data_IF_199691529024
#
_entry.id   IF_199691529024
#
_cell.length_a   1.000
_cell.length_b   1.000
_cell.length_c   1.000
_cell.angle_alpha   90.00
_cell.angle_beta   90.00
_cell.angle_gamma   90.00
#
_symmetry.space_group_name_H-M   'P 1'
#
loop_
_entity.id
_entity.type
_entity.pdbx_description
1 polymer ?
#
# COMPACT_ATOMS: atom_id res chain seq x y z
N UNK A 1 32.24 -10.48 -17.05
CA UNK A 1 31.37 -11.17 -17.21
C UNK A 1 29.94 -11.18 -16.11
N UNK A 2 30.74 -11.34 -14.76
CA UNK A 2 30.02 -10.82 -13.62
C UNK A 2 28.83 -9.94 -13.10
N UNK A 3 29.75 -8.35 -14.23
CA UNK A 3 29.13 -7.09 -13.80
C UNK A 3 27.74 -6.86 -14.96
N UNK A 4 28.32 -7.61 -15.75
CA UNK A 4 26.82 -7.27 -16.97
C UNK A 4 25.90 -8.66 -16.55
N UNK A 5 26.55 -9.59 -16.01
CA UNK A 5 25.64 -10.38 -14.76
C UNK A 5 24.38 -9.72 -13.97
N UNK A 6 24.71 -8.78 -13.20
CA UNK A 6 24.51 -7.71 -11.96
C UNK A 6 24.05 -6.72 -12.39
N UNK A 7 24.22 -6.70 -13.26
CA UNK A 7 23.46 -5.25 -13.61
C UNK A 7 22.49 -5.77 -14.91
N UNK A 8 22.19 -6.52 -15.53
CA UNK A 8 20.97 -7.67 -15.94
C UNK A 8 20.30 -7.83 -14.96
N UNK A 9 20.21 -8.58 -13.59
CA UNK A 9 20.09 -8.81 -12.82
C UNK A 9 19.11 -7.63 -12.17
N UNK A 10 19.91 -6.41 -11.68
CA UNK A 10 19.15 -5.04 -11.51
C UNK A 10 18.21 -4.66 -12.38
N UNK A 11 18.54 -4.70 -13.91
CA UNK A 11 17.47 -4.55 -14.21
C UNK A 11 15.75 -4.98 -14.24
N UNK A 12 16.30 -6.50 -13.96
CA UNK A 12 15.57 -7.27 -14.04
C UNK A 12 14.77 -6.94 -13.56
N UNK A 13 14.73 -6.63 -11.91
CA UNK A 13 14.07 -6.43 -10.96
C UNK A 13 13.60 -5.45 -10.57
N UNK A 14 14.41 -4.10 -11.19
CA UNK A 14 14.14 -2.54 -11.43
C UNK A 14 12.60 -2.95 -12.09
N UNK A 15 12.05 -3.41 -12.84
CA UNK A 15 11.29 -3.65 -13.95
C UNK A 15 10.00 -4.25 -13.83
N UNK A 16 10.45 -5.48 -12.43
CA UNK A 16 9.22 -6.17 -12.25
C UNK A 16 7.74 -5.56 -11.61
N UNK A 17 8.09 -4.36 -11.07
CA UNK A 17 6.49 -3.97 -10.71
C UNK A 17 5.57 -4.20 -11.61
N UNK A 18 5.45 -3.31 -12.99
CA UNK A 18 4.89 -3.04 -13.71
C UNK A 18 3.98 -4.01 -14.66
N UNK A 19 3.78 -5.10 -14.02
CA UNK A 19 3.05 -6.10 -14.36
C UNK A 19 2.26 -6.16 -13.07
N UNK A 20 2.49 -5.90 -11.76
CA UNK A 20 1.64 -6.00 -10.76
C UNK A 20 1.03 -4.25 -11.05
N UNK A 21 -0.08 -3.88 -11.28
CA UNK A 21 -0.68 -2.47 -11.15
C UNK A 21 -1.67 -3.24 -9.39
N UNK A 22 -0.72 -2.99 -8.82
CA UNK A 22 -1.56 -3.08 -7.17
C UNK A 22 -2.00 -1.55 -7.45
N UNK A 23 -3.35 -1.52 -7.20
CA UNK A 23 -3.99 -0.60 -6.78
C UNK A 23 -4.01 -0.51 -5.20
N UNK A 24 -3.82 0.64 -4.63
CA UNK A 24 -3.40 0.94 -3.50
C UNK A 24 -4.93 0.68 -2.89
N UNK A 25 -5.31 0.02 -2.17
CA UNK A 25 -6.46 -1.16 -1.60
C UNK A 25 -7.42 0.15 -0.99
N UNK A 26 -8.29 -0.49 -0.15
CA UNK A 26 -9.57 0.31 0.35
C UNK A 26 -8.58 0.73 1.57
N UNK A 27 -7.00 0.07 1.97
CA UNK A 27 -6.49 0.21 3.00
C UNK A 27 -5.75 1.16 2.87
N UNK A 28 -5.18 2.33 3.90
CA UNK A 28 -3.86 3.07 3.50
C UNK A 28 -2.63 2.10 3.59
N UNK A 29 -1.79 2.21 2.42
CA UNK A 29 -0.34 1.81 2.39
C UNK A 29 0.48 2.49 3.17
N UNK A 30 0.29 3.18 4.43
CA UNK A 30 1.28 3.86 5.38
C UNK A 30 0.52 5.03 5.70
N UNK A 31 0.70 5.30 7.15
CA UNK A 31 0.65 6.71 8.02
C UNK A 31 1.43 7.58 7.91
N UNK A 32 1.37 8.46 8.19
CA UNK A 32 1.73 10.19 8.01
C UNK A 32 2.33 10.00 6.24
N UNK A 33 2.86 11.77 5.75
CA UNK A 33 2.88 12.18 4.97
C UNK A 33 4.24 11.57 4.27
N UNK A 34 5.43 11.20 5.35
CA UNK A 34 6.58 10.90 4.62
C UNK A 34 6.56 9.01 4.54
N UNK A 35 5.89 8.48 4.85
CA UNK A 35 5.90 7.08 4.91
C UNK A 35 4.90 6.46 4.23
N UNK A 36 3.89 7.17 3.61
CA UNK A 36 3.29 7.59 2.40
C UNK A 36 3.86 7.76 1.24
N UNK A 37 4.59 8.91 1.45
CA UNK A 37 5.94 9.38 0.28
C UNK A 37 6.82 8.55 -0.30
N UNK A 38 7.29 7.44 0.78
CA UNK A 38 7.90 6.42 0.68
C UNK A 38 7.25 5.14 0.58
N UNK A 39 5.64 5.10 -0.17
CA UNK A 39 5.09 3.94 -0.53
C UNK A 39 5.24 2.72 1.01
N UNK A 40 4.57 3.28 2.12
CA UNK A 40 4.57 2.40 3.23
C UNK A 40 5.91 1.90 4.06
N UNK A 41 6.92 2.60 3.67
CA UNK A 41 8.43 2.40 4.36
C UNK A 41 8.44 2.35 5.73
N UNK A 42 7.45 2.84 6.29
CA UNK A 42 7.46 3.56 7.91
C UNK A 42 7.93 2.11 8.69
N UNK A 43 7.62 0.90 8.09
CA UNK A 43 7.53 -0.31 9.52
C UNK A 43 8.59 -0.56 10.06
N UNK A 44 9.62 -0.14 9.00
CA UNK A 44 11.27 -0.06 9.50
C UNK A 44 11.85 0.90 9.54
N UNK A 45 11.65 2.35 9.11
CA UNK A 45 11.97 3.90 8.77
C UNK A 45 11.02 4.52 9.36
N UNK A 46 10.81 4.54 10.97
CA UNK A 46 10.35 6.09 11.46
C UNK A 46 11.22 6.93 11.42
N UNK A 47 10.25 7.77 10.91
CA UNK A 47 10.27 9.33 10.63
C UNK A 47 9.63 10.21 11.44
N UNK A 48 8.30 10.08 11.80
CA UNK A 48 7.31 10.96 12.31
C UNK A 48 6.66 10.91 13.60
N UNK A 49 5.43 11.20 14.11
CA UNK A 49 5.51 11.47 15.47
C UNK A 49 4.59 9.93 15.09
N UNK A 50 3.69 9.88 14.53
CA UNK A 50 2.83 8.81 14.27
C UNK A 50 3.47 7.71 13.60
N UNK A 51 4.78 7.88 13.66
CA UNK A 51 5.23 6.46 13.14
C UNK A 51 4.36 4.48 14.30
N UNK A 52 3.52 5.10 16.07
CA UNK A 52 3.23 4.30 16.32
C UNK A 52 2.35 3.69 15.51
N UNK A 53 1.59 4.12 14.57
CA UNK A 53 0.06 4.27 13.79
C UNK A 53 0.52 2.90 12.69
N UNK A 54 1.87 2.64 12.22
CA UNK A 54 2.67 1.40 11.69
C UNK A 54 3.05 0.33 12.64
N UNK A 55 3.91 1.23 13.18
CA UNK A 55 4.98 0.35 14.53
C UNK A 55 5.23 0.75 15.82
N UNK A 56 4.28 0.71 16.68
CA UNK A 56 4.93 1.13 17.89
C UNK A 56 6.63 1.40 18.58
N UNK A 57 7.13 -0.04 17.70
CA UNK A 57 8.59 -0.36 18.51
C UNK A 57 9.25 0.96 17.09
N UNK A 58 9.11 1.51 16.31
CA UNK A 58 9.26 3.01 15.72
C UNK A 58 9.69 3.97 16.68
N UNK A 59 8.51 3.84 18.02
CA UNK A 59 9.15 5.22 18.63
C UNK A 59 10.16 5.32 19.20
N UNK A 60 11.24 4.82 19.78
CA UNK A 60 12.38 4.57 20.25
C UNK A 60 13.42 5.28 19.41
N UNK A 61 13.19 5.55 18.18
CA UNK A 61 13.72 5.85 16.94
C UNK A 61 13.77 8.01 16.52
N UNK A 62 12.33 7.81 17.20
CA UNK A 62 11.82 9.17 16.72
C UNK A 62 12.29 10.70 17.88
N UNK A 63 12.03 9.96 18.86
CA UNK A 63 12.59 11.00 20.17
C UNK A 63 11.41 12.04 20.45
N UNK A 64 11.62 12.86 20.91
CA UNK A 64 10.65 13.73 21.70
C UNK A 64 9.64 14.97 20.33
N UNK A 65 8.82 14.81 20.08
CA UNK A 65 8.53 15.90 18.74
C UNK A 65 6.95 15.88 18.44
N UNK A 66 6.50 17.00 17.73
CA UNK A 66 5.28 17.09 17.54
C UNK A 66 5.04 17.33 16.30
N UNK A 67 4.46 16.62 15.43
CA UNK A 67 4.15 17.23 13.64
C UNK A 67 2.78 17.26 13.40
N UNK A 68 2.56 18.04 12.56
CA UNK A 68 1.49 18.53 12.25
C UNK A 68 1.16 17.74 10.57
N UNK A 69 0.25 17.50 10.10
CA UNK A 69 0.18 17.24 8.71
C UNK A 69 -1.45 17.09 8.09
N UNK A 70 -1.81 17.70 6.65
CA UNK A 70 -3.14 17.54 6.19
C UNK A 70 -2.58 15.83 5.19
N UNK A 71 -4.14 15.38 5.07
CA UNK A 71 -4.27 14.37 4.10
C UNK A 71 -5.63 14.44 3.68
N UNK A 72 -5.45 14.61 1.90
CA UNK A 72 -6.88 14.33 0.92
C UNK A 72 -7.37 12.98 0.77
N UNK A 73 -7.77 11.90 1.26
CA UNK A 73 -7.87 10.89 0.77
C UNK A 73 -9.46 10.35 -0.55
N UNK A 74 -9.09 10.66 -2.10
CA UNK A 74 -10.46 10.44 -2.96
C UNK A 74 -10.31 9.14 -3.78
N UNK A 75 -10.33 7.76 -3.26
CA UNK A 75 -10.27 6.85 -4.28
C UNK A 75 -11.75 6.73 -5.18
N UNK A 76 -11.78 6.88 -6.52
CA UNK A 76 -13.09 6.08 -7.52
C UNK A 76 -12.50 4.71 -7.85
N UNK A 77 -13.17 3.59 -7.25
CA UNK A 77 -13.37 2.84 -6.99
C UNK A 77 -14.95 2.46 -7.94
N UNK A 78 -14.70 1.14 -8.66
CA UNK A 78 -15.92 0.61 -9.42
C UNK A 78 -15.23 -0.96 -9.54
N UNK A 79 -16.81 -1.87 -9.13
CA UNK A 79 -16.77 -3.13 -9.29
C UNK A 79 -18.13 -3.85 -10.13
N UNK A 80 -18.20 -4.65 -11.02
CA UNK A 80 -18.85 -5.23 -11.94
C UNK A 80 -19.15 -6.64 -11.17
N UNK A 81 -20.39 -7.26 -11.00
CA UNK A 81 -20.77 -8.69 -10.90
C UNK A 81 -21.48 -9.02 -11.85
N UNK A 82 -20.84 -10.13 -12.52
CA UNK A 82 -21.19 -10.73 -13.52
C UNK A 82 -21.43 -12.01 -12.77
N UNK A 83 -22.83 -12.91 -13.48
CA UNK A 83 -22.92 -14.84 -12.95
C UNK A 83 -24.42 -14.87 -12.35
N UNK A 84 -24.60 -16.13 -12.33
CA UNK A 84 -25.80 -16.40 -11.85
C UNK A 84 -25.55 -16.35 -10.18
N UNK A 85 -26.80 -16.08 -9.44
CA UNK A 85 -27.01 -15.93 -8.12
C UNK A 85 -27.26 -17.42 -7.53
N UNK A 86 -25.78 -17.11 -6.86
CA UNK A 86 -25.95 -18.48 -6.19
C UNK A 86 -27.39 -19.06 -4.88
N UNK A 87 -28.00 -20.23 -4.99
CA UNK A 87 -29.16 -20.23 -4.11
C UNK A 87 -28.88 -20.24 -2.39
N UNK A 88 -29.76 -20.17 -1.83
CA UNK A 88 -29.11 -20.24 -0.37
C UNK A 88 -28.64 -21.71 -0.10
N UNK A 89 -27.83 -21.89 0.90
CA UNK A 89 -27.67 -20.51 1.80
C UNK A 89 -26.25 -20.13 1.94
N UNK A 90 -26.09 -19.65 0.32
CA UNK A 90 -25.37 -19.36 -0.24
C UNK A 90 -25.37 -17.25 -0.10
N UNK A 91 -24.14 -16.60 0.63
CA UNK A 91 -24.44 -15.18 0.39
C UNK A 91 -23.99 -14.99 -1.21
N UNK A 92 -24.76 -14.37 -2.01
CA UNK A 92 -24.58 -14.25 -3.33
C UNK A 92 -24.66 -12.55 -3.59
N UNK A 93 -23.28 -11.99 -4.23
CA UNK A 93 -23.38 -10.42 -4.55
C UNK A 93 -24.41 -10.26 -5.69
N UNK A 94 -25.49 -9.47 -5.89
CA UNK A 94 -26.52 -9.16 -7.07
C UNK A 94 -25.76 -8.86 -8.32
N UNK A 95 -26.19 -9.05 -9.45
CA UNK A 95 -25.27 -9.06 -10.56
C UNK A 95 -25.65 -7.17 -10.52
N UNK A 96 -24.70 -6.43 -11.11
CA UNK A 96 -24.74 -4.75 -11.31
C UNK A 96 -23.39 -4.20 -11.12
N UNK A 97 -23.56 -3.05 -11.35
CA UNK A 97 -21.85 -2.45 -11.37
C UNK A 97 -22.44 -1.00 -9.92
N UNK A 98 -20.70 -1.44 -8.95
CA UNK A 98 -21.24 -0.45 -7.64
C UNK A 98 -19.89 0.21 -7.41
#
# INVERSE_FOLDING_TARGET
MRIKLALGVAALTAFSPMTALATNGYFSHGYGTISKGMAGAGTALSQDSIAAATNPAGMAFVGNRIDGGFEVFSPRREYTVEGPVSPPPAFSLQPGTY
#
